data_IF_385963066054
#
_entry.id   IF_385963066054
#
_cell.length_a   1.000
_cell.length_b   1.000
_cell.length_c   1.000
_cell.angle_alpha   90.00
_cell.angle_beta   90.00
_cell.angle_gamma   90.00
#
_symmetry.space_group_name_H-M   'P 1'
#
loop_
_entity.id
_entity.type
_entity.pdbx_description
1 polymer ?
#
# COMPACT_ATOMS: atom_id res chain seq x y z
N UNK A 1 -11.80 3.27 -23.02
CA UNK A 1 -12.11 3.37 -21.78
C UNK A 1 -10.91 2.49 -20.89
N UNK A 2 -10.13 3.31 -19.76
CA UNK A 2 -9.61 3.34 -18.84
C UNK A 2 -10.61 2.29 -17.71
N UNK A 3 -10.02 1.32 -17.89
CA UNK A 3 -10.16 0.19 -16.45
C UNK A 3 -9.59 0.67 -15.82
N UNK A 4 -9.38 1.31 -14.76
CA UNK A 4 -8.20 1.57 -13.36
C UNK A 4 -8.36 -0.13 -12.60
N UNK A 5 -6.83 -0.48 -12.63
CA UNK A 5 -7.11 -1.66 -11.97
C UNK A 5 -6.87 -1.29 -10.50
N UNK A 6 -7.80 -1.42 -9.37
CA UNK A 6 -7.52 -1.13 -7.82
C UNK A 6 -7.28 -2.56 -7.16
N UNK A 7 -6.07 -2.36 -6.86
CA UNK A 7 -5.34 -3.60 -6.14
C UNK A 7 -6.25 -3.57 -4.76
N UNK A 8 -6.58 -4.56 -3.98
CA UNK A 8 -7.05 -4.73 -2.68
C UNK A 8 -6.57 -5.30 -1.82
N UNK A 9 -6.11 -5.51 -0.67
CA UNK A 9 -5.16 -5.86 0.35
C UNK A 9 -6.08 -6.31 1.51
N UNK A 10 -6.08 -7.07 1.94
CA UNK A 10 -6.51 -7.97 3.40
C UNK A 10 -5.73 -7.21 4.31
N UNK A 11 -6.51 -7.03 5.58
CA UNK A 11 -6.19 -6.02 6.71
C UNK A 11 -6.94 -7.01 7.92
N UNK A 12 -6.12 -7.21 8.78
CA UNK A 12 -6.58 -7.68 10.27
C UNK A 12 -7.41 -6.38 11.09
N UNK A 13 -7.72 -5.67 10.75
CA UNK A 13 -8.54 -4.34 11.77
C UNK A 13 -7.22 -3.16 11.37
N UNK A 14 -6.37 -3.82 10.82
CA UNK A 14 -4.96 -2.76 10.53
C UNK A 14 -4.50 -1.77 9.43
N UNK A 15 -6.39 -2.29 8.42
CA UNK A 15 -5.90 -1.63 7.13
C UNK A 15 -5.59 0.12 7.17
N UNK A 16 -6.11 1.30 8.55
CA UNK A 16 -5.59 2.00 8.29
C UNK A 16 -4.23 2.39 8.56
N UNK A 17 -3.33 1.80 9.60
CA UNK A 17 -2.28 1.66 9.57
C UNK A 17 -0.98 1.19 8.51
N UNK A 18 -1.49 0.41 7.66
CA UNK A 18 -0.98 0.04 6.53
C UNK A 18 -0.96 0.81 5.53
N UNK A 19 -2.04 1.68 5.15
CA UNK A 19 -2.59 2.46 3.90
C UNK A 19 -1.34 3.71 4.83
N UNK A 20 -1.31 4.19 6.24
CA UNK A 20 -0.57 5.47 6.67
C UNK A 20 1.01 5.00 6.62
N UNK A 21 1.51 3.64 6.70
CA UNK A 21 2.73 3.26 6.43
C UNK A 21 3.00 3.44 4.83
N UNK A 22 2.30 3.05 3.90
CA UNK A 22 2.63 3.20 2.50
C UNK A 22 2.91 4.71 1.71
N UNK A 23 1.56 5.54 2.72
CA UNK A 23 1.61 6.86 2.43
C UNK A 23 2.85 7.23 2.85
N UNK A 24 3.63 7.22 3.87
CA UNK A 24 4.84 7.51 4.40
C UNK A 24 6.32 6.96 4.05
N UNK A 25 5.92 6.54 3.18
CA UNK A 25 7.37 5.19 2.58
C UNK A 25 7.54 5.66 1.46
N UNK A 26 6.07 6.10 0.41
CA UNK A 26 6.23 6.26 -0.76
C UNK A 26 6.10 8.15 -1.52
N UNK A 27 6.76 8.38 -2.39
CA UNK A 27 6.26 9.74 -2.15
C UNK A 27 5.24 9.44 -3.10
N UNK A 28 4.60 11.15 -3.04
CA UNK A 28 3.37 11.44 -4.10
C UNK A 28 2.04 10.81 -4.25
N UNK A 29 1.95 10.29 -2.43
CA UNK A 29 0.81 9.53 -2.36
C UNK A 29 -0.43 10.36 -1.60
N UNK A 30 -1.40 9.88 -1.02
CA UNK A 30 -2.54 10.30 -0.33
C UNK A 30 -4.01 9.51 -0.04
N UNK A 31 -4.58 9.61 1.05
CA UNK A 31 -5.50 8.87 1.41
C UNK A 31 -7.27 9.35 0.93
N UNK A 32 -7.11 8.66 -0.04
CA UNK A 32 -8.34 9.20 -0.60
C UNK A 32 -10.06 9.46 -0.09
N UNK A 33 -10.44 7.86 0.57
CA UNK A 33 -11.27 7.68 1.41
C UNK A 33 -10.80 6.66 2.73
N UNK A 34 -11.49 7.32 3.34
CA UNK A 34 -11.24 6.09 4.85
C UNK A 34 -12.98 6.08 5.39
N UNK A 35 -12.51 4.62 5.74
CA UNK A 35 -14.53 4.12 6.81
C UNK A 35 -13.36 2.97 7.66
N UNK A 36 -14.34 2.27 8.35
CA UNK A 36 -13.84 1.57 9.45
C UNK A 36 -13.73 0.50 8.58
N UNK A 37 -14.16 -0.27 7.94
CA UNK A 37 -13.99 -1.80 6.71
C UNK A 37 -12.67 -1.32 5.72
N UNK A 38 -12.63 -0.36 5.43
CA UNK A 38 -12.12 0.03 3.89
C UNK A 38 -11.35 1.28 3.89
N UNK A 39 -9.97 1.11 3.39
CA UNK A 39 -9.38 2.79 3.13
C UNK A 39 -8.55 2.16 2.17
N UNK A 40 -9.25 3.65 1.32
CA UNK A 40 -8.93 3.58 0.04
C UNK A 40 -7.67 4.72 -0.59
N UNK A 41 -6.33 4.21 -1.06
CA UNK A 41 -5.13 5.40 -1.53
C UNK A 41 -5.12 5.39 -2.68
N UNK A 42 -3.84 5.94 -2.78
CA UNK A 42 -3.07 6.28 -3.76
C UNK A 42 -1.40 6.54 -4.02
N UNK A 43 -0.59 5.33 -4.94
CA UNK A 43 0.51 5.91 -4.55
C UNK A 43 0.95 6.32 -6.25
N UNK A 44 1.11 7.61 -6.51
CA UNK A 44 1.64 8.20 -7.81
C UNK A 44 -0.02 7.70 -8.79
N UNK A 45 0.08 6.84 -9.25
CA UNK A 45 -0.90 6.70 -10.61
C UNK A 45 -1.87 4.91 -10.00
N UNK A 46 -1.11 4.74 -9.07
CA UNK A 46 -1.70 3.58 -8.89
C UNK A 46 -2.65 3.93 -7.50
N UNK A 47 -3.78 3.14 -7.86
CA UNK A 47 -4.60 3.15 -6.64
C UNK A 47 -4.55 1.48 -6.20
N UNK A 48 -4.57 1.91 -5.00
CA UNK A 48 -4.86 0.52 -3.27
C UNK A 48 -5.77 0.85 -3.07
N UNK A 49 -6.27 -0.30 -2.27
CA UNK A 49 -7.30 -0.15 -0.85
C UNK A 49 -6.77 -0.95 -0.11
N UNK A 50 -7.32 -1.07 0.77
CA UNK A 50 -7.16 -2.09 2.60
C UNK A 50 -8.90 -2.32 3.06
N UNK A 51 -9.00 -3.67 2.98
CA UNK A 51 -10.07 -4.16 3.36
C UNK A 51 -9.73 -4.73 5.09
N UNK A 52 -10.32 -4.36 6.10
CA UNK A 52 -10.86 -4.65 6.99
C UNK A 52 -11.75 -5.84 7.46
N UNK A 53 -10.73 -7.29 7.47
CA UNK A 53 -11.70 -8.54 6.60
C UNK A 53 -11.73 -9.55 8.18
N UNK A 54 -10.46 -9.21 8.69
CA UNK A 54 -10.31 -9.99 9.87
C UNK A 54 -9.24 -11.11 9.77
N UNK A 55 -9.05 -12.18 10.67
CA UNK A 55 -7.74 -13.07 10.62
C UNK A 55 -7.82 -14.06 9.54
N UNK A 56 -8.93 -14.07 9.08
CA UNK A 56 -9.51 -14.79 7.78
C UNK A 56 -8.20 -15.03 6.83
N UNK A 57 -7.66 -13.67 6.16
CA UNK A 57 -6.42 -14.26 5.07
C UNK A 57 -5.60 -13.56 5.85
N UNK A 58 -4.20 -14.04 5.83
CA UNK A 58 -2.99 -13.80 5.96
C UNK A 58 -2.59 -13.08 4.49
N UNK A 59 -1.55 -12.33 4.35
CA UNK A 59 -0.32 -11.95 3.13
C UNK A 59 0.26 -13.11 3.09
N UNK A 60 0.55 -13.97 1.74
CA UNK A 60 1.13 -14.78 1.01
C UNK A 60 2.17 -14.46 0.28
N UNK A 61 3.85 -15.41 -0.11
CA UNK A 61 4.28 -14.54 -1.28
C UNK A 61 4.05 -14.43 -2.05
N UNK A 62 2.66 -14.73 -2.54
CA UNK A 62 2.23 -14.84 -4.18
C UNK A 62 2.17 -13.72 -4.44
N UNK A 63 1.84 -12.89 -3.58
CA UNK A 63 2.04 -11.66 -4.22
C UNK A 63 2.54 -10.37 -3.85
N UNK A 64 3.48 -9.60 -4.59
CA UNK A 64 4.53 -8.42 -4.58
C UNK A 64 4.32 -7.58 -5.52
N UNK A 65 4.44 -6.29 -4.67
CA UNK A 65 4.62 -4.53 -5.55
C UNK A 65 5.89 -4.64 -5.74
N UNK A 66 6.21 -4.12 -7.05
CA UNK A 66 7.89 -3.73 -7.29
C UNK A 66 7.47 -1.95 -7.95
N UNK A 67 7.97 -1.45 -6.96
CA UNK A 67 7.82 0.26 -7.64
C UNK A 67 9.50 0.08 -8.20
N UNK A 68 8.94 0.51 -9.52
CA UNK A 68 10.11 0.95 -10.78
C UNK A 68 10.41 2.68 -10.32
N UNK A 69 11.73 3.39 -10.03
CA UNK A 69 11.93 4.66 -10.14
C UNK A 69 13.34 4.66 -10.83
N UNK A 70 13.93 6.22 -11.53
CA UNK A 70 14.89 5.56 -11.79
C UNK A 70 15.91 6.42 -11.08
N UNK A 71 16.94 5.58 -11.28
CA UNK A 71 18.26 6.09 -10.50
C UNK A 71 18.92 7.23 -10.83
N UNK A 72 18.35 7.94 -9.47
CA UNK A 72 19.03 9.42 -9.14
C UNK A 72 18.24 9.55 -7.77
N UNK A 73 17.07 9.20 -7.44
CA UNK A 73 16.88 9.48 -5.84
C UNK A 73 16.70 8.20 -4.92
N UNK A 74 18.17 8.40 -3.95
CA UNK A 74 18.15 8.14 -2.73
C UNK A 74 17.35 6.94 -2.55
N UNK A 75 17.55 6.03 -2.68
CA UNK A 75 17.09 4.07 -2.28
C UNK A 75 17.26 4.52 -0.90
N UNK A 76 18.42 4.35 -0.47
CA UNK A 76 18.85 4.19 1.17
C UNK A 76 18.03 4.56 2.46
N UNK A 77 17.22 5.77 2.18
CA UNK A 77 16.51 6.43 3.13
C UNK A 77 15.10 5.57 3.66
N UNK A 78 14.82 4.59 3.01
CA UNK A 78 13.18 4.43 2.90
C UNK A 78 13.03 2.68 2.51
N UNK A 79 14.47 1.76 2.93
CA UNK A 79 14.26 0.43 2.70
C UNK A 79 15.00 -0.44 3.73
N UNK A 80 16.01 0.17 4.23
CA UNK A 80 16.95 -0.25 5.81
C UNK A 80 16.32 -0.91 7.09
N UNK A 81 14.62 -0.42 7.23
CA UNK A 81 14.08 -1.17 8.43
C UNK A 81 13.93 -3.07 8.56
N UNK A 82 13.36 -3.30 7.35
CA UNK A 82 12.79 -4.94 7.66
C UNK A 82 14.13 -5.55 7.60
N UNK A 83 15.21 -5.71 7.82
CA UNK A 83 16.19 -6.49 7.64
C UNK A 83 16.78 -6.49 8.91
N UNK A 84 16.58 -6.74 10.07
CA UNK A 84 17.04 -6.92 11.55
C UNK A 84 16.68 -8.12 12.02
#
# INVERSE_FOLDING_TARGET
MQNPITTCIWCDNNGKDVADFYCNVFPNTGIDNQNDVVTSFHIGDANLMTLNGGPNFKPNPSFSFFYHFRVGARVEKHLGQTCS
#
